data_IF_971108712616
#
_entry.id   IF_971108712616
#
_cell.length_a   1.000
_cell.length_b   1.000
_cell.length_c   1.000
_cell.angle_alpha   90.00
_cell.angle_beta   90.00
_cell.angle_gamma   90.00
#
_symmetry.space_group_name_H-M   'P 1'
#
loop_
_entity.id
_entity.type
_entity.pdbx_description
1 polymer ?
#
# COMPACT_ATOMS: atom_id res chain seq x y z
N UNK A 1 10.84 -28.49 33.10
CA UNK A 1 9.75 -28.34 33.43
C UNK A 1 9.45 -26.83 32.37
N UNK A 2 9.93 -25.77 32.98
CA UNK A 2 10.16 -24.38 32.24
C UNK A 2 10.78 -24.78 30.92
N UNK A 3 11.92 -25.34 30.60
CA UNK A 3 12.26 -25.65 29.23
C UNK A 3 11.40 -26.19 28.12
N UNK A 4 10.81 -27.00 28.70
CA UNK A 4 9.61 -27.84 27.93
C UNK A 4 8.51 -26.84 27.44
N UNK A 5 8.03 -25.91 28.20
CA UNK A 5 6.96 -25.23 28.76
C UNK A 5 7.50 -24.09 27.17
N UNK A 6 8.52 -23.50 27.72
CA UNK A 6 9.38 -22.32 26.55
C UNK A 6 9.97 -23.23 25.33
N UNK A 7 10.24 -24.50 24.75
CA UNK A 7 10.02 -24.62 23.86
C UNK A 7 8.73 -24.93 23.19
N UNK A 8 7.97 -25.44 23.98
CA UNK A 8 6.23 -25.84 23.74
C UNK A 8 5.80 -24.13 23.18
N UNK A 9 5.81 -23.02 23.58
CA UNK A 9 5.47 -21.86 23.21
C UNK A 9 6.48 -21.55 22.09
N UNK A 10 7.52 -21.49 21.74
CA UNK A 10 8.39 -21.51 21.02
C UNK A 10 8.37 -22.45 19.84
N UNK A 11 7.67 -23.43 19.47
CA UNK A 11 7.20 -23.87 18.38
C UNK A 11 5.77 -23.68 18.26
N UNK A 12 4.85 -23.30 18.96
CA UNK A 12 3.51 -22.52 19.10
C UNK A 12 4.04 -21.28 17.94
N UNK A 13 4.83 -21.14 17.98
CA UNK A 13 5.04 -19.21 17.52
C UNK A 13 5.18 -19.51 16.10
N UNK A 14 5.04 -20.75 15.50
CA UNK A 14 4.59 -20.88 14.59
C UNK A 14 3.53 -21.39 13.57
N UNK A 15 2.74 -21.14 14.44
CA UNK A 15 1.23 -21.41 14.31
C UNK A 15 0.48 -20.39 14.60
N UNK A 16 1.07 -19.10 15.42
CA UNK A 16 1.09 -17.87 15.07
C UNK A 16 1.75 -17.15 14.27
N UNK A 17 2.70 -17.02 13.62
CA UNK A 17 2.83 -16.20 12.58
C UNK A 17 2.65 -17.04 11.27
N UNK A 18 1.36 -18.36 11.01
CA UNK A 18 0.79 -18.89 10.38
C UNK A 18 -0.88 -18.06 10.01
N UNK A 19 -1.02 -17.95 11.28
CA UNK A 19 -2.48 -17.08 11.32
C UNK A 19 -2.04 -15.59 10.50
N UNK A 20 -1.07 -14.99 11.00
CA UNK A 20 -0.73 -13.61 10.15
C UNK A 20 -0.83 -13.58 8.34
N UNK A 21 0.39 -14.62 8.40
CA UNK A 21 0.44 -14.97 6.64
C UNK A 21 -1.04 -14.86 6.86
N UNK A 22 -1.93 -15.98 7.06
CA UNK A 22 -3.01 -16.05 6.02
C UNK A 22 -4.39 -14.46 6.26
N UNK A 23 -4.12 -13.80 7.34
CA UNK A 23 -4.81 -13.05 7.27
C UNK A 23 -4.59 -11.77 6.52
N UNK A 24 -3.05 -11.50 6.68
CA UNK A 24 -2.65 -10.54 5.43
C UNK A 24 -2.48 -11.19 4.01
N UNK A 25 -2.77 -12.32 3.66
CA UNK A 25 -3.28 -12.45 2.38
C UNK A 25 -4.69 -12.31 1.89
N UNK A 26 -5.09 -12.67 3.18
CA UNK A 26 -6.51 -12.40 2.64
C UNK A 26 -6.82 -11.04 2.74
N UNK A 27 -6.59 -9.92 3.42
CA UNK A 27 -6.56 -8.44 3.38
C UNK A 27 -5.82 -8.13 2.13
N UNK A 28 -4.62 -9.06 1.92
CA UNK A 28 -4.43 -8.29 -0.02
C UNK A 28 -5.39 -8.67 -1.14
N UNK A 29 -5.96 -9.94 -0.58
CA UNK A 29 -7.00 -10.37 -1.89
C UNK A 29 -8.62 -9.67 -1.87
N UNK A 30 -8.76 -8.85 -0.37
CA UNK A 30 -9.68 -8.12 -0.17
C UNK A 30 -9.44 -6.72 -0.95
N UNK A 31 -8.41 -6.19 -0.96
CA UNK A 31 -8.52 -4.72 -1.25
C UNK A 31 -7.97 -4.72 -3.03
N UNK A 32 -7.06 -6.17 -3.45
CA UNK A 32 -7.15 -6.20 -5.13
C UNK A 32 -9.13 -6.04 -5.69
N UNK A 33 -9.88 -7.09 -4.62
CA UNK A 33 -11.08 -7.11 -4.97
C UNK A 33 -11.34 -5.48 -5.05
N UNK A 34 -11.82 -4.55 -4.19
CA UNK A 34 -12.29 -3.57 -3.88
C UNK A 34 -11.86 -2.83 -4.54
N UNK A 35 -10.02 -2.64 -5.03
CA UNK A 35 -9.25 -1.46 -6.00
C UNK A 35 -10.10 -1.77 -7.39
N UNK A 36 -10.07 -3.34 -7.75
CA UNK A 36 -10.54 -3.64 -9.02
C UNK A 36 -11.94 -3.22 -9.22
N UNK A 37 -13.01 -3.52 -8.21
CA UNK A 37 -14.77 -2.62 -8.45
C UNK A 37 -14.12 -1.21 -8.66
N UNK A 38 -13.65 -0.29 -7.98
CA UNK A 38 -13.39 1.15 -8.09
C UNK A 38 -13.00 1.32 -9.41
N UNK A 39 -11.53 0.46 -10.20
CA UNK A 39 -11.57 0.99 -11.44
C UNK A 39 -12.41 0.77 -12.27
N UNK A 40 -13.38 -0.91 -12.17
CA UNK A 40 -14.52 -0.66 -12.93
C UNK A 40 -15.55 0.40 -12.90
N UNK A 41 -15.34 1.26 -12.04
CA UNK A 41 -16.72 2.37 -11.72
C UNK A 41 -16.42 3.27 -12.49
N UNK A 42 -14.75 3.92 -12.36
CA UNK A 42 -14.24 4.58 -12.93
C UNK A 42 -14.23 4.51 -14.54
N UNK A 43 -14.15 3.35 -15.27
CA UNK A 43 -14.52 3.48 -16.93
C UNK A 43 -15.97 3.49 -16.81
N UNK A 44 -16.74 3.26 -16.62
CA UNK A 44 -18.21 3.41 -17.03
C UNK A 44 -18.55 4.93 -16.46
N UNK A 45 -18.15 5.69 -15.83
CA UNK A 45 -18.29 7.11 -15.64
C UNK A 45 -17.46 7.89 -16.81
N UNK A 46 -16.53 7.51 -17.64
CA UNK A 46 -16.12 8.47 -19.04
C UNK A 46 -17.19 8.64 -19.59
N UNK A 47 -18.13 7.55 -19.74
CA UNK A 47 -19.36 8.22 -20.85
C UNK A 47 -20.15 9.28 -20.38
N UNK A 48 -20.22 9.57 -19.24
CA UNK A 48 -20.80 10.84 -18.60
C UNK A 48 -19.91 12.04 -18.73
N UNK A 49 -18.33 12.20 -18.45
CA UNK A 49 -17.45 13.25 -18.35
C UNK A 49 -17.37 13.30 -20.09
N UNK A 50 -17.83 12.32 -21.75
CA UNK A 50 -17.59 12.68 -23.20
C UNK A 50 -19.22 13.61 -23.26
N UNK A 51 -19.75 13.45 -22.52
CA UNK A 51 -21.43 13.97 -22.69
C UNK A 51 -21.53 15.18 -21.72
N UNK A 52 -20.69 15.60 -20.90
CA UNK A 52 -20.81 16.24 -20.10
C UNK A 52 -20.35 18.24 -20.68
N UNK A 53 -21.14 19.18 -20.26
CA UNK A 53 -20.85 20.79 -20.70
C UNK A 53 -19.26 21.00 -20.23
N UNK A 54 -18.76 22.34 -20.69
CA UNK A 54 -17.20 22.44 -20.31
C UNK A 54 -16.85 22.84 -18.95
N UNK A 55 -18.13 23.75 -18.12
CA UNK A 55 -17.93 23.41 -16.50
C UNK A 55 -17.82 22.44 -16.15
N UNK A 56 -18.75 21.56 -16.30
CA UNK A 56 -19.04 20.52 -14.95
C UNK A 56 -18.10 19.29 -15.81
N UNK A 57 -17.89 19.31 -16.99
CA UNK A 57 -16.11 18.28 -17.30
C UNK A 57 -14.98 19.25 -17.03
N UNK A 58 -14.59 20.32 -16.41
CA UNK A 58 -13.56 20.55 -15.42
C UNK A 58 -13.43 20.26 -13.58
N UNK A 59 -14.73 20.09 -13.22
CA UNK A 59 -14.98 19.02 -11.92
C UNK A 59 -14.85 17.74 -12.03
N UNK A 60 -15.07 17.01 -12.77
CA UNK A 60 -15.25 15.71 -13.52
C UNK A 60 -14.14 14.99 -13.70
N UNK A 61 -13.25 15.99 -14.23
CA UNK A 61 -11.91 15.51 -14.50
C UNK A 61 -11.16 15.45 -13.13
N UNK A 62 -11.28 16.14 -12.01
CA UNK A 62 -10.62 16.28 -10.94
C UNK A 62 -10.76 15.27 -10.14
N UNK A 63 -12.03 14.53 -9.79
CA UNK A 63 -12.26 13.75 -9.63
C UNK A 63 -12.11 12.88 -9.65
N UNK A 64 -12.25 12.63 -11.51
CA UNK A 64 -11.54 11.26 -12.10
C UNK A 64 -10.14 10.70 -11.75
N UNK A 65 -9.16 11.85 -11.65
CA UNK A 65 -7.88 12.27 -11.33
C UNK A 65 -7.61 11.21 -10.20
N UNK A 66 -8.11 12.49 -9.26
CA UNK A 66 -8.23 11.78 -7.80
C UNK A 66 -8.93 10.44 -7.12
N UNK A 67 -9.79 9.92 -7.73
CA UNK A 67 -10.07 8.39 -7.62
C UNK A 67 -8.92 7.49 -8.72
N UNK A 68 -8.48 7.66 -9.57
CA UNK A 68 -7.39 7.29 -10.38
C UNK A 68 -6.03 6.80 -9.42
N UNK A 69 -5.86 7.92 -8.97
CA UNK A 69 -4.56 8.54 -7.82
C UNK A 69 -5.40 6.90 -6.54
N UNK A 70 -6.15 7.04 -5.68
CA UNK A 70 -6.19 6.20 -5.09
C UNK A 70 -6.71 4.97 -5.48
N UNK A 71 -7.08 4.39 -6.29
CA UNK A 71 -6.59 3.23 -6.98
C UNK A 71 -5.65 2.35 -7.22
N UNK A 72 -4.60 3.45 -7.68
CA UNK A 72 -3.04 3.10 -7.77
C UNK A 72 -2.63 2.70 -6.93
N UNK A 73 -2.77 3.54 -5.65
CA UNK A 73 -2.09 3.63 -4.12
C UNK A 73 -2.80 1.94 -3.26
N UNK A 74 -4.02 1.69 -3.61
CA UNK A 74 -4.73 0.58 -3.50
C UNK A 74 -4.42 -0.34 -3.82
N UNK A 75 -4.23 -0.45 -4.75
CA UNK A 75 -3.34 -1.69 -5.58
C UNK A 75 -1.90 -1.96 -5.29
N UNK A 76 -1.18 -0.77 -4.98
CA UNK A 76 0.42 -0.97 -4.60
C UNK A 76 0.18 -1.24 -2.90
N UNK A 77 -0.81 -0.79 -2.01
CA UNK A 77 -0.88 -1.51 -0.36
C UNK A 77 -1.41 -2.86 -0.76
N UNK A 78 -2.36 -3.97 -1.82
CA UNK A 78 -2.66 -4.69 -1.57
C UNK A 78 -1.42 -5.43 -2.13
N UNK A 79 -0.78 -5.13 -3.02
CA UNK A 79 0.83 -5.63 -3.76
C UNK A 79 2.00 -6.08 -2.55
N UNK A 80 1.78 -4.97 -1.37
CA UNK A 80 2.95 -5.27 -0.53
C UNK A 80 2.55 -5.44 0.74
N UNK A 81 0.71 -5.50 1.21
CA UNK A 81 0.27 -7.19 1.66
C UNK A 81 0.60 -8.58 1.64
N UNK A 82 0.34 -8.54 -0.33
CA UNK A 82 1.16 -10.14 -0.45
C UNK A 82 2.34 -9.97 -0.14
N UNK A 83 3.19 -9.29 -0.56
CA UNK A 83 4.58 -9.86 -0.48
C UNK A 83 5.08 -9.82 0.53
N UNK A 84 4.07 -9.10 2.14
CA UNK A 84 4.78 -9.32 3.53
C UNK A 84 4.02 -10.77 3.79
N UNK A 85 3.37 -10.91 3.61
CA UNK A 85 2.66 -12.49 3.23
C UNK A 85 3.79 -13.18 3.30
N UNK A 86 4.06 -13.44 2.01
CA UNK A 86 4.86 -14.01 1.45
C UNK A 86 6.38 -14.17 1.69
N UNK A 87 6.93 -13.18 2.42
CA UNK A 87 7.59 -13.33 3.19
C UNK A 87 7.90 -13.55 4.57
N UNK A 88 6.98 -13.14 5.53
CA UNK A 88 6.55 -13.96 6.51
C UNK A 88 6.55 -15.37 6.73
N UNK A 89 5.84 -15.89 5.97
CA UNK A 89 6.01 -17.40 5.05
C UNK A 89 7.46 -17.99 5.26
N UNK A 90 7.82 -17.16 4.33
CA UNK A 90 9.25 -17.69 4.00
C UNK A 90 10.35 -17.82 5.02
N UNK A 91 10.09 -16.85 5.81
CA UNK A 91 11.71 -16.34 6.85
C UNK A 91 10.97 -17.13 8.11
N UNK A 92 9.63 -17.94 8.40
CA UNK A 92 9.36 -18.25 9.96
C UNK A 92 8.60 -19.79 9.40
N UNK A 93 8.33 -19.97 8.43
CA UNK A 93 7.97 -21.45 7.96
C UNK A 93 8.92 -22.28 7.44
N UNK A 94 8.57 -21.82 5.49
CA UNK A 94 9.89 -22.65 5.16
C UNK A 94 9.85 -22.10 3.81
N UNK A 95 11.16 -22.05 3.52
CA UNK A 95 11.38 -21.61 1.44
C UNK A 95 10.57 -22.21 0.86
N UNK A 96 9.91 -21.57 -0.42
CA UNK A 96 9.28 -21.74 -1.25
C UNK A 96 10.04 -22.94 -2.73
N UNK A 97 9.47 -24.29 -2.37
CA UNK A 97 10.82 -24.82 -3.02
C UNK A 97 10.11 -24.84 -5.09
N UNK A 98 9.04 -24.11 -5.01
CA UNK A 98 8.84 -23.62 -6.35
C UNK A 98 9.52 -22.98 -6.96
N UNK A 99 10.09 -21.58 -5.93
CA UNK A 99 10.96 -20.83 -6.26
C UNK A 99 12.13 -20.73 -6.65
N UNK A 100 12.66 -22.24 -6.30
CA UNK A 100 14.01 -22.76 -6.56
C UNK A 100 14.49 -23.06 -7.88
N UNK A 101 13.75 -23.81 -8.63
CA UNK A 101 13.38 -24.20 -9.66
C UNK A 101 13.71 -23.66 -11.03
N UNK A 102 13.39 -22.43 -11.02
CA UNK A 102 13.86 -21.31 -11.75
C UNK A 102 14.81 -20.11 -11.63
N UNK A 103 16.07 -20.65 -12.24
CA UNK A 103 17.01 -19.96 -12.01
C UNK A 103 17.19 -18.29 -12.26
N UNK A 104 15.92 -18.23 -12.59
CA UNK A 104 15.60 -16.16 -13.00
C UNK A 104 14.85 -15.67 -11.97
N UNK A 105 14.12 -16.44 -11.37
CA UNK A 105 13.10 -16.33 -9.94
C UNK A 105 14.28 -15.82 -8.08
N UNK A 106 15.32 -15.79 -8.09
CA UNK A 106 16.31 -15.87 -7.76
C UNK A 106 16.44 -14.20 -7.13
N UNK A 107 16.48 -13.16 -7.98
CA UNK A 107 16.03 -12.22 -7.23
C UNK A 107 15.02 -10.77 -7.12
N UNK A 108 13.94 -11.47 -7.40
CA UNK A 108 13.20 -10.95 -6.83
C UNK A 108 12.41 -11.25 -5.57
N UNK A 109 12.42 -12.41 -5.03
CA UNK A 109 11.91 -12.81 -3.66
C UNK A 109 12.91 -13.06 -2.35
N UNK A 110 14.66 -12.68 -2.79
CA UNK A 110 15.34 -13.20 -1.61
C UNK A 110 14.97 -11.74 -0.60
N UNK A 111 14.23 -11.82 0.20
CA UNK A 111 14.25 -10.75 1.36
C UNK A 111 15.12 -11.64 2.57
N UNK A 112 15.88 -11.04 2.29
CA UNK A 112 17.09 -11.74 3.49
C UNK A 112 17.37 -11.41 5.15
N UNK A 113 16.02 -10.46 5.37
CA UNK A 113 15.64 -10.30 6.70
C UNK A 113 14.12 -9.33 6.86
N UNK A 114 13.54 -9.49 8.35
CA UNK A 114 12.92 -8.80 8.32
C UNK A 114 12.82 -7.38 8.83
N UNK A 115 13.98 -6.31 8.93
CA UNK A 115 14.17 -4.99 8.87
C UNK A 115 14.10 -4.76 7.54
N UNK A 116 14.43 -5.65 6.16
CA UNK A 116 14.17 -4.98 4.90
C UNK A 116 12.85 -4.99 4.44
N UNK A 117 12.43 -5.90 5.33
CA UNK A 117 10.66 -5.97 5.14
C UNK A 117 9.86 -4.77 5.18
N UNK A 118 10.66 -4.65 7.00
CA UNK A 118 10.00 -3.66 7.78
C UNK A 118 10.06 -2.14 6.84
N UNK A 119 11.35 -1.91 6.58
CA UNK A 119 12.21 -0.56 6.25
C UNK A 119 11.15 -0.57 4.35
N UNK A 120 10.96 -1.03 3.86
CA UNK A 120 9.74 -1.45 2.72
C UNK A 120 8.43 -1.33 2.55
N UNK A 121 7.99 -1.47 3.80
CA UNK A 121 6.45 -1.58 4.58
C UNK A 121 6.25 0.03 4.78
N UNK A 122 7.63 0.51 5.69
CA UNK A 122 7.41 1.48 6.13
C UNK A 122 7.33 2.58 4.81
N UNK A 123 8.10 2.62 4.05
CA UNK A 123 8.49 3.30 2.57
C UNK A 123 7.09 3.77 1.97
N UNK A 124 6.15 2.14 2.32
CA UNK A 124 5.08 2.16 1.40
C UNK A 124 3.93 3.03 2.43
N UNK A 125 3.97 2.70 3.27
CA UNK A 125 3.03 3.36 4.30
C UNK A 125 2.88 4.96 4.42
N UNK A 126 4.17 5.11 4.14
CA UNK A 126 5.12 6.66 3.79
C UNK A 126 4.04 7.37 2.30
N UNK A 127 4.15 6.09 1.14
CA UNK A 127 3.36 6.74 -0.08
C UNK A 127 1.75 6.65 0.40
N UNK A 128 1.47 5.76 0.59
CA UNK A 128 -0.26 5.66 1.30
C UNK A 128 -0.59 7.54 1.85
N UNK A 129 0.08 7.16 2.64
CA UNK A 129 -0.30 8.98 3.41
C UNK A 129 0.31 10.06 2.31
N UNK A 130 0.90 10.12 1.88
CA UNK A 130 1.25 10.85 0.36
C UNK A 130 -0.04 11.24 -0.48
N UNK A 131 -0.22 9.48 -1.11
CA UNK A 131 -1.51 9.84 -2.18
C UNK A 131 -2.77 10.21 -1.55
N UNK A 132 -3.03 10.14 -0.03
CA UNK A 132 -4.41 10.04 0.61
C UNK A 132 -4.37 11.49 0.92
N UNK A 133 -2.82 12.39 1.28
CA UNK A 133 -2.83 13.24 1.80
C UNK A 133 -3.25 14.45 -0.25
N UNK A 134 -2.93 13.60 -1.36
CA UNK A 134 -3.05 14.67 -2.51
C UNK A 134 -4.82 14.38 -2.71
N UNK A 135 -5.34 12.96 -2.75
CA UNK A 135 -6.29 12.55 -3.16
C UNK A 135 -7.85 13.69 -2.48
N UNK A 136 -7.45 14.02 -0.65
CA UNK A 136 -8.12 14.86 0.46
C UNK A 136 -8.03 16.07 -0.62
N UNK A 137 -6.48 16.57 -0.89
CA UNK A 137 -6.35 17.81 -0.89
C UNK A 137 -6.97 17.88 -2.45
N UNK A 138 -6.99 17.49 -3.11
CA UNK A 138 -7.67 17.37 -4.41
C UNK A 138 -9.05 17.93 -4.95
N UNK A 139 -9.76 17.49 -3.39
CA UNK A 139 -11.34 17.30 -3.26
C UNK A 139 -11.94 18.46 -2.55
N UNK A 140 -10.79 19.02 -1.64
CA UNK A 140 -11.04 20.16 -1.02
C UNK A 140 -11.64 21.57 -1.54
N UNK A 141 -12.05 22.13 -0.89
CA UNK A 141 -12.66 23.03 -1.39
C UNK A 141 -11.91 24.70 -0.58
N UNK A 142 -11.54 25.17 -1.10
CA UNK A 142 -10.82 26.86 -0.73
C UNK A 142 -11.76 27.94 -0.47
N UNK A 143 -12.43 28.12 0.97
CA UNK A 143 -12.85 29.11 0.58
C UNK A 143 -12.54 30.63 1.51
N UNK A 144 -11.29 30.31 2.50
CA UNK A 144 -10.52 31.21 3.24
C UNK A 144 -9.00 31.35 2.57
N UNK A 145 -8.60 32.51 3.24
CA UNK A 145 -7.04 32.87 2.65
C UNK A 145 -6.61 31.61 3.71
N UNK A 146 -6.28 31.57 4.64
CA UNK A 146 -6.27 31.12 5.77
C UNK A 146 -6.10 29.19 4.97
N UNK A 147 -7.21 28.76 4.74
CA UNK A 147 -6.91 27.21 3.99
C UNK A 147 -5.82 26.52 3.15
N UNK A 148 -5.56 27.66 2.52
CA UNK A 148 -4.52 27.77 0.88
C UNK A 148 -3.12 27.69 2.04
N UNK A 149 -2.83 28.98 3.26
CA UNK A 149 -1.77 28.60 4.17
C UNK A 149 -1.75 27.10 4.48
N UNK A 150 -2.48 26.79 5.23
CA UNK A 150 -2.54 25.57 5.67
C UNK A 150 -2.30 24.24 4.62
N UNK A 151 -3.06 24.27 3.62
CA UNK A 151 -2.27 23.41 2.21
C UNK A 151 -1.25 23.44 2.04
N UNK A 152 -0.60 24.77 1.84
CA UNK A 152 0.43 24.70 1.53
C UNK A 152 1.80 24.45 2.84
N UNK A 153 1.14 24.38 3.72
CA UNK A 153 1.93 24.38 5.20
C UNK A 153 2.26 22.27 5.15
N UNK A 154 0.88 21.67 3.99
CA UNK A 154 1.04 20.57 4.42
C UNK A 154 1.30 19.92 2.95
N UNK A 155 2.01 20.55 1.91
CA UNK A 155 2.56 20.25 1.10
C UNK A 155 3.97 20.08 1.39
N UNK A 156 4.55 20.97 2.57
CA UNK A 156 5.48 21.03 2.78
C UNK A 156 6.07 20.08 3.87
N UNK A 157 5.61 19.69 4.65
CA UNK A 157 5.38 18.84 5.55
C UNK A 157 5.52 17.49 4.81
N UNK A 158 4.71 17.07 4.12
CA UNK A 158 4.71 15.82 3.14
C UNK A 158 6.06 15.70 2.19
N UNK A 159 6.71 16.96 1.77
CA UNK A 159 7.93 17.27 1.13
C UNK A 159 9.16 16.70 1.92
N UNK A 160 9.18 17.57 3.27
CA UNK A 160 10.21 17.26 4.28
C UNK A 160 9.93 15.70 4.70
N UNK A 161 8.87 15.17 4.86
CA UNK A 161 8.88 13.87 5.17
C UNK A 161 9.26 12.86 4.23
N UNK A 162 9.23 13.02 2.66
CA UNK A 162 9.86 12.30 2.11
C UNK A 162 11.44 12.57 1.57
N UNK A 163 11.46 13.95 2.02
CA UNK A 163 13.24 14.24 1.82
C UNK A 163 13.80 13.54 2.88
N UNK A 164 13.38 13.08 4.22
CA UNK A 164 14.03 12.71 5.31
C UNK A 164 13.63 11.10 5.00
N UNK A 165 12.60 10.56 4.63
CA UNK A 165 12.29 8.69 3.93
C UNK A 165 13.60 9.00 2.84
N UNK A 166 14.19 9.67 1.83
CA UNK A 166 14.63 9.18 1.15
C UNK A 166 16.36 9.51 1.38
N UNK A 167 16.40 10.67 2.61
CA UNK A 167 17.93 10.43 3.04
C UNK A 167 18.38 8.92 3.84
N UNK A 168 17.41 8.56 4.55
CA UNK A 168 17.31 7.38 5.87
C UNK A 168 17.84 6.03 4.57
N UNK A 169 17.89 6.33 3.52
CA UNK A 169 17.82 5.02 2.33
C UNK A 169 19.34 4.82 1.88
N UNK A 170 19.79 5.69 2.62
CA UNK A 170 21.70 5.88 1.70
C UNK A 170 22.44 5.68 2.88
#
# INVERSE_FOLDING_TARGET
MLEIIFEKILWNSRLMVLVAVIASLLLSLLLFVITAVDVGTLITHIGDYLNADAESRKILKIEMVAHTVGAIDGFLLATILLIFSLGLYELFISDIDDAKDNERSSKVLVINSLDDLKSKLAKVILMILVVTFFEVSLSMAFEEALDLVYFAFGILMVSLALYFSAKSSH
#
